data_IF_007942052507
#
_entry.id   IF_007942052507
#
_cell.length_a   1.000
_cell.length_b   1.000
_cell.length_c   1.000
_cell.angle_alpha   90.00
_cell.angle_beta   90.00
_cell.angle_gamma   90.00
#
_symmetry.space_group_name_H-M   'P 1'
#
loop_
_entity.id
_entity.type
_entity.pdbx_description
1 polymer ?
#
# COMPACT_ATOMS: atom_id res chain seq x y z
N UNK A 1 -12.99 49.05 -86.10
CA UNK A 1 -12.10 48.16 -85.40
C UNK A 1 -11.71 48.02 -84.27
N UNK A 2 -12.44 46.87 -83.39
CA UNK A 2 -12.05 46.24 -82.20
C UNK A 2 -12.92 45.40 -81.74
N UNK A 3 -12.17 44.30 -81.55
CA UNK A 3 -13.27 43.06 -81.58
C UNK A 3 -13.18 43.05 -80.09
N UNK A 4 -13.81 42.58 -79.32
CA UNK A 4 -14.26 42.28 -77.94
C UNK A 4 -14.35 40.50 -77.88
N UNK A 5 -13.37 40.22 -77.27
CA UNK A 5 -12.94 38.78 -76.29
C UNK A 5 -14.23 38.66 -75.27
N UNK A 6 -15.32 37.37 -75.57
CA UNK A 6 -15.98 37.40 -74.90
C UNK A 6 -15.41 36.40 -73.47
N UNK A 7 -14.85 36.10 -72.54
CA UNK A 7 -14.32 35.47 -71.45
C UNK A 7 -16.02 34.92 -71.05
N UNK A 8 -15.61 33.22 -71.35
CA UNK A 8 -17.06 32.62 -70.61
C UNK A 8 -16.38 32.05 -69.91
N UNK A 9 -17.12 32.31 -68.03
CA UNK A 9 -16.68 31.83 -67.18
C UNK A 9 -17.37 30.22 -66.70
N UNK A 10 -16.36 29.34 -66.60
CA UNK A 10 -16.32 28.06 -66.33
C UNK A 10 -16.31 27.96 -64.77
N UNK A 11 -17.67 27.66 -64.22
CA UNK A 11 -17.90 27.45 -63.07
C UNK A 11 -17.62 25.71 -62.67
N UNK A 12 -16.61 25.97 -61.89
CA UNK A 12 -16.17 24.01 -61.24
C UNK A 12 -16.78 24.18 -60.29
N UNK A 13 -17.98 23.41 -60.18
CA UNK A 13 -18.04 23.07 -58.56
C UNK A 13 -17.32 22.00 -58.20
N UNK A 14 -16.35 23.32 -57.53
CA UNK A 14 -15.91 22.03 -56.34
C UNK A 14 -16.33 21.12 -55.57
N UNK A 15 -16.82 20.22 -55.30
CA UNK A 15 -17.82 19.33 -54.38
C UNK A 15 -16.47 18.92 -53.26
N UNK A 16 -16.39 19.67 -52.52
CA UNK A 16 -14.97 19.21 -51.03
C UNK A 16 -16.01 17.74 -50.55
N UNK A 17 -15.94 17.21 -50.86
CA UNK A 17 -16.54 15.66 -50.44
C UNK A 17 -16.02 15.69 -48.89
N UNK A 18 -16.19 16.68 -47.99
CA UNK A 18 -15.16 16.54 -46.55
C UNK A 18 -16.11 14.74 -46.22
N UNK A 19 -15.23 14.33 -46.01
CA UNK A 19 -14.63 12.80 -45.29
C UNK A 19 -14.44 13.36 -44.16
N UNK A 20 -15.66 13.23 -43.09
CA UNK A 20 -15.88 13.80 -41.61
C UNK A 20 -15.23 11.76 -41.00
N UNK A 21 -13.77 12.26 -41.08
CA UNK A 21 -12.79 11.14 -40.49
C UNK A 21 -13.59 10.97 -38.93
N UNK A 22 -14.73 10.40 -39.29
CA UNK A 22 -15.10 10.17 -37.38
C UNK A 22 -14.02 9.14 -36.79
N UNK A 23 -13.00 10.11 -36.25
CA UNK A 23 -12.30 9.36 -35.62
C UNK A 23 -13.06 8.82 -34.66
N UNK A 24 -13.19 7.57 -34.73
CA UNK A 24 -13.44 6.70 -33.39
C UNK A 24 -12.81 6.92 -32.01
N UNK A 25 -13.02 7.89 -31.46
CA UNK A 25 -12.94 7.90 -30.25
C UNK A 25 -12.39 6.61 -29.45
N UNK A 26 -11.09 6.08 -29.80
CA UNK A 26 -11.03 4.60 -28.92
C UNK A 26 -11.39 5.20 -27.01
N UNK A 27 -12.73 4.46 -27.01
CA UNK A 27 -13.40 4.93 -25.93
C UNK A 27 -12.25 3.47 -24.94
N UNK A 28 -11.57 3.62 -25.10
CA UNK A 28 -9.98 2.84 -23.99
C UNK A 28 -10.96 3.43 -22.43
N UNK A 29 -11.35 1.62 -21.64
CA UNK A 29 -11.95 2.33 -20.47
C UNK A 29 -10.61 2.22 -19.76
N UNK A 30 -9.84 3.11 -19.10
CA UNK A 30 -8.89 3.04 -18.08
C UNK A 30 -9.02 2.90 -16.87
N UNK A 31 -8.69 1.34 -16.74
CA UNK A 31 -8.70 0.33 -15.63
C UNK A 31 -7.33 0.07 -15.24
N UNK A 32 -6.59 1.18 -13.98
CA UNK A 32 -5.10 0.07 -13.38
C UNK A 32 -5.30 -0.63 -12.49
N UNK A 33 -4.54 -1.90 -12.25
CA UNK A 33 -3.46 -2.30 -13.70
C UNK A 33 -5.05 -2.61 -14.89
N UNK A 34 -4.08 -2.81 -15.78
CA UNK A 34 -5.25 -3.04 -17.12
C UNK A 34 -5.74 -4.70 -17.02
N UNK A 35 -6.98 -4.94 -16.95
CA UNK A 35 -7.32 -6.46 -16.97
C UNK A 35 -6.80 -7.00 -17.74
N UNK A 36 -6.25 -8.47 -17.01
CA UNK A 36 -6.27 -9.60 -18.73
C UNK A 36 -7.16 -9.63 -19.53
N UNK A 37 -8.46 -9.12 -19.41
CA UNK A 37 -9.47 -9.31 -20.55
C UNK A 37 -10.55 -8.22 -20.13
N UNK A 38 -10.99 -7.56 -20.75
CA UNK A 38 -11.86 -6.41 -20.74
C UNK A 38 -12.42 -6.50 -22.54
N UNK A 39 -14.33 -6.66 -22.24
CA UNK A 39 -14.39 -6.43 -23.47
C UNK A 39 -15.70 -5.15 -23.31
N UNK A 40 -15.84 -4.22 -24.35
CA UNK A 40 -16.66 -3.60 -23.75
C UNK A 40 -17.89 -3.85 -24.22
N UNK A 41 -19.07 -3.68 -23.94
CA UNK A 41 -20.13 -3.91 -24.52
C UNK A 41 -21.20 -2.47 -25.19
N UNK A 42 -22.12 -2.42 -25.65
CA UNK A 42 -23.44 -1.30 -25.49
C UNK A 42 -24.08 -1.08 -24.33
N UNK A 43 -23.88 0.24 -24.47
CA UNK A 43 -24.91 0.42 -23.21
C UNK A 43 -24.23 0.89 -21.69
N UNK A 44 -24.80 1.24 -20.43
CA UNK A 44 -24.07 1.20 -19.38
C UNK A 44 -25.44 1.27 -18.02
N UNK A 45 -24.90 0.66 -17.12
CA UNK A 45 -25.93 1.13 -15.50
C UNK A 45 -25.65 2.21 -15.01
N UNK A 46 -27.26 2.23 -14.91
CA UNK A 46 -27.02 3.88 -14.27
C UNK A 46 -27.12 3.51 -12.30
N UNK A 47 -26.33 4.15 -11.86
CA UNK A 47 -26.39 4.00 -9.97
C UNK A 47 -27.22 5.40 -10.15
N UNK A 48 -28.11 5.01 -8.92
CA UNK A 48 -28.91 6.04 -8.11
C UNK A 48 -29.35 5.30 -6.99
N UNK A 49 -30.18 6.38 -6.11
CA UNK A 49 -30.72 5.93 -4.52
C UNK A 49 -31.87 4.90 -5.04
N UNK A 50 -31.39 4.23 -6.24
CA UNK A 50 -32.77 2.89 -5.66
C UNK A 50 -31.60 1.38 -5.68
N UNK A 51 -30.75 2.19 -6.44
CA UNK A 51 -29.39 0.78 -6.57
C UNK A 51 -29.09 -0.12 -5.00
N UNK A 52 -29.37 -1.39 -5.14
CA UNK A 52 -28.75 -1.69 -4.00
C UNK A 52 -27.84 -3.13 -3.86
N UNK A 53 -27.42 -3.45 -3.33
CA UNK A 53 -26.41 -4.76 -3.35
C UNK A 53 -26.81 -5.90 -3.31
N UNK A 54 -26.67 -6.96 -3.80
CA UNK A 54 -27.09 -8.37 -3.92
C UNK A 54 -26.58 -9.05 -3.38
N UNK A 55 -26.60 -10.04 -2.08
CA UNK A 55 -25.49 -10.58 -1.49
C UNK A 55 -26.67 -12.31 -0.97
N UNK A 56 -26.00 -13.36 -1.62
CA UNK A 56 -26.81 -14.32 -0.79
C UNK A 56 -26.92 -14.60 0.35
N UNK A 57 -27.71 -14.88 1.14
CA UNK A 57 -27.87 -15.16 2.53
C UNK A 57 -26.30 -15.96 3.21
N UNK A 58 -26.45 -17.22 2.48
CA UNK A 58 -25.21 -18.00 2.59
C UNK A 58 -23.88 -17.03 2.64
N UNK A 59 -23.81 -16.54 2.23
CA UNK A 59 -22.55 -15.97 1.86
C UNK A 59 -22.34 -14.16 2.30
N UNK A 60 -23.57 -14.06 3.07
CA UNK A 60 -23.70 -12.21 3.97
C UNK A 60 -22.25 -12.42 4.55
N UNK A 61 -22.33 -13.04 5.31
CA UNK A 61 -21.28 -13.14 6.58
C UNK A 61 -19.85 -12.58 6.33
N UNK A 62 -19.36 -13.40 4.70
CA UNK A 62 -18.13 -13.12 4.15
C UNK A 62 -17.96 -11.85 3.19
N UNK A 63 -19.11 -11.07 2.87
CA UNK A 63 -19.34 -10.14 2.03
C UNK A 63 -19.85 -9.08 2.53
N UNK A 64 -19.99 -9.04 3.77
CA UNK A 64 -20.62 -7.84 4.57
C UNK A 64 -19.77 -6.52 4.31
N UNK A 65 -18.67 -6.97 5.15
CA UNK A 65 -17.79 -5.80 4.99
C UNK A 65 -17.03 -5.58 3.67
N UNK A 66 -17.28 -6.50 2.74
CA UNK A 66 -16.51 -5.75 1.40
C UNK A 66 -17.81 -4.41 0.93
N UNK A 67 -19.07 -5.00 0.92
CA UNK A 67 -20.05 -4.18 0.52
C UNK A 67 -20.17 -2.92 1.63
N UNK A 68 -20.19 -3.12 2.90
CA UNK A 68 -20.00 -2.21 3.67
C UNK A 68 -19.16 -0.82 3.41
N UNK A 69 -17.55 -1.21 2.62
CA UNK A 69 -16.67 -0.40 2.42
C UNK A 69 -16.92 0.29 0.94
N UNK A 70 -17.82 -0.21 0.27
CA UNK A 70 -18.18 0.44 -1.07
C UNK A 70 -19.27 1.08 -0.82
N UNK A 71 -20.02 0.56 0.16
CA UNK A 71 -21.80 1.49 0.89
C UNK A 71 -21.13 2.88 1.45
N UNK A 72 -20.16 3.04 1.87
CA UNK A 72 -19.29 3.80 2.30
C UNK A 72 -19.22 5.09 1.72
N UNK A 73 -17.82 4.42 0.56
CA UNK A 73 -17.34 5.68 -0.52
C UNK A 73 -18.52 6.21 -2.05
N UNK A 74 -19.34 5.09 -2.08
CA UNK A 74 -20.50 5.76 -3.15
C UNK A 74 -21.47 6.44 -1.83
N UNK A 75 -21.56 6.68 -0.76
CA UNK A 75 -22.67 7.35 0.32
C UNK A 75 -21.77 8.95 0.28
N UNK A 76 -20.32 9.13 0.14
CA UNK A 76 -19.91 10.35 0.62
C UNK A 76 -19.83 10.87 -0.85
N UNK A 77 -19.78 10.57 -2.17
CA UNK A 77 -19.93 10.96 -3.03
C UNK A 77 -20.68 11.50 -3.77
N UNK A 78 -21.98 10.77 -3.62
CA UNK A 78 -23.20 10.39 -4.62
C UNK A 78 -24.41 10.82 -3.35
N UNK A 79 -24.66 10.55 -2.09
CA UNK A 79 -25.26 10.79 -1.52
C UNK A 79 -26.48 9.86 -0.76
N UNK A 80 -26.06 8.44 -2.21
CA UNK A 80 -26.95 7.19 -2.14
C UNK A 80 -26.69 6.12 -1.19
N UNK A 81 -27.59 6.21 -0.14
CA UNK A 81 -27.01 4.83 0.71
C UNK A 81 -27.78 3.27 -0.16
N UNK A 82 -26.84 2.61 -0.12
CA UNK A 82 -27.50 1.34 -0.93
C UNK A 82 -27.58 0.19 0.14
N UNK A 83 -29.21 0.10 0.31
CA UNK A 83 -29.23 -1.39 0.73
C UNK A 83 -28.77 -2.64 0.53
N UNK A 84 -28.81 -3.63 1.43
CA UNK A 84 -28.00 -4.92 1.31
C UNK A 84 -29.43 -5.69 1.09
N UNK A 85 -29.76 -6.60 0.44
CA UNK A 85 -30.88 -7.43 -0.22
C UNK A 85 -29.85 -8.77 -0.37
N UNK A 86 -30.75 -10.09 -0.03
CA UNK A 86 -30.55 -11.22 -0.40
C UNK A 86 -30.53 -11.47 -1.75
N UNK A 87 -31.11 -11.01 -2.44
CA UNK A 87 -31.22 -11.08 -4.40
C UNK A 87 -31.91 -9.77 -5.01
N UNK A 88 -31.90 -9.78 -6.41
CA UNK A 88 -32.34 -8.38 -6.83
C UNK A 88 -31.69 -8.86 -8.62
N UNK A 89 -33.18 -8.53 -9.55
CA UNK A 89 -33.78 -8.93 -10.79
C UNK A 89 -33.12 -7.68 -11.28
N UNK A 90 -32.93 -6.26 -10.96
CA UNK A 90 -32.68 -4.85 -11.35
C UNK A 90 -31.89 -3.80 -10.59
N UNK A 91 -31.56 -3.25 -11.10
CA UNK A 91 -30.93 -2.33 -10.39
C UNK A 91 -30.20 -2.63 -9.25
N UNK A 92 -28.96 -3.56 -9.16
CA UNK A 92 -28.73 -4.18 -8.40
C UNK A 92 -26.74 -4.72 -8.69
N UNK A 93 -26.16 -4.11 -7.40
CA UNK A 93 -24.58 -4.67 -7.41
C UNK A 93 -24.34 -6.35 -6.92
N UNK A 94 -24.37 -7.57 -7.85
CA UNK A 94 -24.14 -8.41 -7.07
C UNK A 94 -22.86 -9.13 -6.76
N UNK A 95 -22.47 -8.73 -5.41
CA UNK A 95 -21.38 -9.95 -4.64
C UNK A 95 -21.58 -11.28 -4.65
N UNK A 96 -20.75 -12.35 -5.41
CA UNK A 96 -21.32 -13.75 -4.72
C UNK A 96 -19.40 -14.34 -4.81
N UNK A 97 -19.72 -15.10 -4.18
CA UNK A 97 -18.85 -16.26 -4.51
C UNK A 97 -18.52 -17.69 -4.98
N UNK A 98 -17.55 -17.57 -5.80
CA UNK A 98 -17.92 -19.12 -6.46
C UNK A 98 -16.67 -19.77 -6.83
N UNK A 99 -16.64 -20.68 -5.67
CA UNK A 99 -15.16 -21.32 -5.66
C UNK A 99 -14.83 -22.62 -6.59
N UNK A 100 -15.89 -22.69 -8.16
CA UNK A 100 -15.95 -23.51 -8.67
C UNK A 100 -15.21 -22.78 -10.13
N UNK A 101 -15.01 -21.28 -9.24
CA UNK A 101 -13.89 -20.04 -10.95
C UNK A 101 -12.70 -21.01 -10.89
N UNK A 102 -12.17 -21.05 -12.27
CA UNK A 102 -10.88 -21.26 -12.81
C UNK A 102 -9.98 -19.91 -12.93
N UNK A 103 -9.76 -19.22 -11.42
CA UNK A 103 -9.13 -18.23 -11.11
C UNK A 103 -8.43 -18.04 -9.95
N UNK A 104 -7.03 -17.39 -10.27
CA UNK A 104 -6.51 -17.24 -8.67
C UNK A 104 -7.43 -16.93 -7.29
N UNK A 105 -7.19 -17.00 -5.78
CA UNK A 105 -7.61 -16.17 -4.88
C UNK A 105 -7.58 -14.78 -5.18
N UNK A 106 -6.72 -13.97 -5.24
CA UNK A 106 -7.00 -12.57 -5.82
C UNK A 106 -7.92 -12.22 -7.26
N UNK A 107 -8.21 -13.13 -8.03
CA UNK A 107 -8.79 -13.29 -9.28
C UNK A 107 -10.63 -12.43 -9.36
N UNK A 108 -10.58 -12.50 -10.00
CA UNK A 108 -12.51 -11.44 -10.37
C UNK A 108 -13.08 -12.15 -11.56
N UNK A 109 -14.25 -12.09 -11.86
CA UNK A 109 -14.71 -11.60 -12.99
C UNK A 109 -16.13 -10.32 -13.00
N UNK A 110 -16.08 -9.85 -13.83
CA UNK A 110 -17.22 -8.47 -13.42
C UNK A 110 -18.04 -8.47 -14.83
N UNK A 111 -18.94 -8.38 -14.76
CA UNK A 111 -19.99 -8.43 -15.55
C UNK A 111 -20.65 -6.93 -15.55
N UNK A 112 -20.66 -6.41 -16.45
CA UNK A 112 -21.95 -4.84 -16.20
C UNK A 112 -22.53 -5.08 -17.21
N UNK A 113 -24.18 -5.21 -17.13
CA UNK A 113 -25.26 -4.76 -18.00
C UNK A 113 -25.76 -3.65 -17.45
N UNK A 114 -27.21 -2.87 -18.23
CA UNK A 114 -27.91 -2.04 -18.11
C UNK A 114 -28.35 -2.14 -16.45
N UNK A 115 -29.10 -3.58 -16.49
CA UNK A 115 -30.18 -3.92 -15.33
C UNK A 115 -28.88 -4.03 -13.93
N UNK A 116 -27.80 -4.92 -13.98
CA UNK A 116 -26.99 -5.87 -12.87
C UNK A 116 -25.19 -5.03 -13.14
N UNK A 117 -24.85 -4.70 -12.22
CA UNK A 117 -23.40 -5.46 -12.16
C UNK A 117 -23.35 -6.39 -11.04
N UNK A 118 -22.65 -7.26 -11.67
CA UNK A 118 -22.32 -8.90 -11.28
C UNK A 118 -21.01 -8.93 -10.70
N UNK A 119 -19.94 -9.22 -9.44
CA UNK A 119 -18.97 -9.75 -9.50
C UNK A 119 -18.82 -11.02 -8.91
N UNK A 120 -17.89 -11.52 -9.28
CA UNK A 120 -17.83 -13.15 -9.25
C UNK A 120 -16.42 -13.21 -8.91
N UNK A 121 -15.83 -13.85 -7.62
CA UNK A 121 -14.65 -14.26 -7.19
C UNK A 121 -14.53 -15.26 -6.31
N UNK A 122 -13.79 -15.87 -6.30
CA UNK A 122 -13.29 -17.50 -5.08
C UNK A 122 -12.85 -16.96 -3.76
N UNK A 123 -12.80 -16.06 -3.62
CA UNK A 123 -12.40 -15.41 -1.71
C UNK A 123 -13.20 -13.63 -2.32
N UNK A 124 -13.46 -13.19 -0.95
CA UNK A 124 -14.14 -11.72 -0.92
C UNK A 124 -12.77 -10.81 -0.93
N UNK A 125 -11.58 -11.27 -1.67
CA UNK A 125 -10.61 -10.19 -1.68
C UNK A 125 -11.13 -9.86 -2.72
N UNK A 126 -11.39 -11.13 -3.94
CA UNK A 126 -10.66 -11.04 -5.38
C UNK A 126 -12.32 -10.54 -5.58
N UNK A 127 -13.42 -10.37 -5.24
CA UNK A 127 -14.75 -9.82 -4.92
C UNK A 127 -14.61 -7.91 -4.51
N UNK A 128 -13.35 -7.65 -3.73
CA UNK A 128 -12.81 -6.21 -3.74
C UNK A 128 -12.52 -5.42 -4.38
N UNK A 129 -11.38 -6.89 -5.02
CA UNK A 129 -10.71 -6.15 -6.07
C UNK A 129 -11.50 -5.88 -7.15
N UNK A 130 -12.86 -6.77 -7.93
CA UNK A 130 -13.70 -6.63 -8.75
C UNK A 130 -14.55 -5.37 -8.27
N UNK A 131 -14.41 -5.14 -7.30
CA UNK A 131 -15.30 -4.03 -6.73
C UNK A 131 -14.25 -2.61 -6.98
N UNK A 132 -13.17 -2.84 -6.67
CA UNK A 132 -12.21 -1.37 -6.95
C UNK A 132 -12.10 -1.42 -8.80
N UNK A 133 -12.41 -2.34 -9.52
CA UNK A 133 -13.06 -1.93 -11.30
C UNK A 133 -14.53 -1.33 -11.36
N UNK A 134 -15.13 -1.62 -10.51
CA UNK A 134 -16.34 -1.10 -10.57
C UNK A 134 -16.20 0.51 -10.24
N UNK A 135 -15.23 0.62 -9.35
CA UNK A 135 -15.56 2.06 -8.74
C UNK A 135 -14.39 2.85 -10.02
N UNK A 136 -13.50 2.36 -10.63
CA UNK A 136 -12.51 2.97 -11.36
C UNK A 136 -13.56 2.83 -13.24
N UNK A 137 -14.32 2.12 -13.01
CA UNK A 137 -15.37 2.83 -14.20
C UNK A 137 -16.71 3.52 -13.77
N UNK A 138 -16.38 3.96 -13.03
CA UNK A 138 -17.41 5.06 -12.80
C UNK A 138 -17.00 6.71 -12.78
N UNK A 139 -17.58 7.63 -13.20
CA UNK A 139 -17.14 8.94 -13.48
C UNK A 139 -15.55 9.36 -11.80
N UNK A 140 -14.78 9.64 -12.38
CA UNK A 140 -13.84 10.23 -11.16
C UNK A 140 -14.16 10.86 -10.21
N UNK A 141 -15.14 11.82 -9.95
CA UNK A 141 -15.92 12.51 -9.17
C UNK A 141 -16.41 11.29 -8.32
N UNK A 142 -16.04 9.64 -8.35
CA UNK A 142 -16.78 8.78 -7.02
C UNK A 142 -15.70 9.06 -5.71
N UNK A 143 -14.59 9.06 -6.48
CA UNK A 143 -13.38 9.28 -4.68
C UNK A 143 -13.36 10.85 -4.53
N UNK A 144 -14.33 11.31 -4.52
CA UNK A 144 -14.87 12.79 -3.78
C UNK A 144 -15.17 12.38 -2.13
N UNK A 145 -15.14 12.89 -1.17
CA UNK A 145 -15.42 12.57 0.25
C UNK A 145 -16.61 13.82 0.63
N UNK A 146 -16.76 14.21 -0.42
CA UNK A 146 -18.04 15.36 -0.56
C UNK A 146 -18.79 14.92 -1.75
N UNK A 147 -20.54 15.14 -1.55
CA UNK A 147 -21.21 14.86 -2.21
C UNK A 147 -20.99 15.61 -3.62
N UNK A 148 -21.17 14.98 -4.54
CA UNK A 148 -21.13 15.95 -5.90
C UNK A 148 -22.17 15.56 -6.94
N UNK A 149 -23.18 17.34 -7.04
CA UNK A 149 -24.30 17.13 -7.86
C UNK A 149 -24.08 17.15 -9.22
N UNK A 150 -24.91 16.93 -10.02
CA UNK A 150 -25.15 16.90 -11.36
C UNK A 150 -24.25 16.09 -12.06
N UNK A 151 -23.94 14.84 -11.74
CA UNK A 151 -23.05 13.82 -12.07
C UNK A 151 -24.15 12.82 -12.53
N UNK A 152 -23.89 12.01 -13.90
CA UNK A 152 -24.37 10.97 -14.53
C UNK A 152 -23.61 9.91 -13.90
N UNK A 153 -24.16 9.20 -13.30
CA UNK A 153 -23.48 7.79 -12.16
C UNK A 153 -23.66 6.74 -13.08
N UNK A 154 -22.82 6.41 -14.03
CA UNK A 154 -22.85 5.60 -15.20
C UNK A 154 -21.87 4.93 -14.93
N UNK A 155 -21.73 3.19 -15.23
CA UNK A 155 -21.03 2.42 -15.44
C UNK A 155 -21.07 1.89 -16.74
N UNK A 156 -19.99 1.68 -17.84
CA UNK A 156 -20.14 1.31 -19.16
C UNK A 156 -20.17 0.08 -18.68
N UNK A 157 -21.03 -0.63 -19.95
CA UNK A 157 -21.39 -2.30 -20.15
C UNK A 157 -20.16 -3.14 -20.55
N UNK A 158 -19.78 -4.03 -19.51
CA UNK A 158 -18.17 -4.84 -20.03
C UNK A 158 -17.99 -6.13 -19.62
N UNK A 159 -17.27 -6.79 -19.76
CA UNK A 159 -17.27 -7.90 -19.21
C UNK A 159 -15.58 -7.85 -19.23
N UNK A 160 -15.41 -8.38 -18.14
CA UNK A 160 -14.23 -7.99 -17.48
C UNK A 160 -13.38 -9.95 -16.39
N UNK A 161 -12.31 -9.92 -17.27
CA UNK A 161 -12.16 -11.45 -16.30
C UNK A 161 -10.53 -11.07 -16.37
N UNK A 162 -9.76 -10.91 -14.60
CA UNK A 162 -8.92 -10.45 -14.52
C UNK A 162 -8.22 -11.25 -13.12
N UNK A 163 -7.02 -11.08 -12.92
CA UNK A 163 -6.03 -11.78 -12.04
C UNK A 163 -4.84 -11.42 -11.70
N UNK A 164 -3.99 -11.41 -10.62
CA UNK A 164 -2.93 -10.51 -10.89
C UNK A 164 -1.60 -11.30 -11.20
N UNK A 165 -0.84 -10.82 -11.93
CA UNK A 165 0.47 -11.59 -12.41
C UNK A 165 1.60 -12.03 -11.51
N UNK A 166 1.24 -11.01 -10.56
CA UNK A 166 2.39 -11.03 -9.38
C UNK A 166 1.60 -10.92 -7.75
N UNK A 167 2.11 -12.35 -7.02
CA UNK A 167 1.49 -12.34 -5.51
C UNK A 167 1.61 -11.23 -4.55
N UNK A 168 3.15 -10.99 -4.67
CA UNK A 168 3.77 -9.47 -4.18
C UNK A 168 3.25 -8.21 -4.86
N UNK A 169 2.30 -7.29 -4.52
CA UNK A 169 2.32 -6.22 -5.25
C UNK A 169 2.40 -4.93 -4.15
N UNK A 170 3.55 -4.51 -3.58
CA UNK A 170 3.66 -3.53 -2.65
C UNK A 170 4.07 -2.43 -2.65
N UNK A 171 3.96 -1.19 -1.38
CA UNK A 171 4.51 0.24 -1.49
C UNK A 171 5.41 0.42 -0.42
N UNK A 172 6.54 1.09 -0.09
CA UNK A 172 7.11 1.23 1.15
C UNK A 172 6.77 2.61 1.70
N UNK A 173 6.38 2.74 2.37
CA UNK A 173 6.40 4.25 2.95
C UNK A 173 7.46 4.58 4.09
N UNK A 174 8.42 5.29 4.10
CA UNK A 174 9.67 5.74 4.67
C UNK A 174 9.10 6.92 5.93
N UNK A 175 8.32 6.50 6.84
CA UNK A 175 8.22 7.76 8.02
C UNK A 175 9.22 8.32 8.99
N UNK A 176 10.79 7.68 8.92
CA UNK A 176 11.64 7.82 9.56
C UNK A 176 12.46 9.07 9.64
N UNK A 177 12.74 9.67 8.05
CA UNK A 177 13.11 10.89 7.64
C UNK A 177 12.28 11.60 7.49
N UNK A 178 10.47 11.40 6.90
CA UNK A 178 9.91 12.14 7.32
C UNK A 178 8.88 11.81 7.97
N UNK A 179 8.19 12.37 9.38
CA UNK A 179 7.12 11.29 9.90
C UNK A 179 5.84 11.82 9.09
N UNK A 180 5.17 10.70 9.36
CA UNK A 180 3.84 11.04 8.41
C UNK A 180 2.63 10.92 9.41
N UNK A 181 1.81 11.32 9.80
CA UNK A 181 0.38 10.84 11.27
C UNK A 181 0.06 9.61 10.52
N UNK A 182 -1.17 8.69 11.82
CA UNK A 182 -2.08 7.89 11.13
C UNK A 182 -2.88 8.15 10.00
N UNK A 183 -3.24 9.30 9.90
CA UNK A 183 -4.38 9.75 8.87
C UNK A 183 -3.73 9.69 7.29
N UNK A 184 -2.60 10.58 7.28
CA UNK A 184 -1.44 10.13 6.33
C UNK A 184 -1.51 8.85 5.83
N UNK A 185 -1.51 7.58 6.87
CA UNK A 185 -0.88 6.31 5.92
C UNK A 185 -2.04 5.71 6.11
N UNK A 186 -3.20 5.81 6.40
CA UNK A 186 -4.59 5.82 6.28
C UNK A 186 -4.95 6.24 4.30
N UNK A 187 -4.59 7.07 4.16
CA UNK A 187 -4.80 7.71 2.82
C UNK A 187 -3.75 6.82 2.06
N UNK A 188 -2.62 6.46 2.42
CA UNK A 188 -2.02 5.75 1.41
C UNK A 188 -2.45 4.05 1.00
N UNK A 189 -2.75 3.43 2.34
CA UNK A 189 -3.68 2.63 2.06
C UNK A 189 -5.44 2.61 1.25
N UNK A 190 -5.51 3.53 1.43
CA UNK A 190 -7.10 3.59 0.61
C UNK A 190 -6.22 3.45 -0.56
N UNK A 191 -5.42 4.71 -1.20
CA UNK A 191 -4.72 4.51 -2.61
C UNK A 191 -4.37 3.22 -3.00
N UNK A 192 -3.49 2.28 -2.09
CA UNK A 192 -2.89 0.85 -2.50
C UNK A 192 -3.95 0.38 -2.85
N UNK A 193 -5.47 0.15 -1.89
CA UNK A 193 -6.51 -0.53 -2.42
C UNK A 193 -7.18 -0.25 -3.66
N UNK A 194 -6.96 1.06 -3.77
CA UNK A 194 -7.49 1.47 -5.13
C UNK A 194 -6.89 0.90 -6.54
N UNK A 195 -5.42 0.59 -6.37
CA UNK A 195 -4.51 -0.12 -7.34
C UNK A 195 -4.47 -1.27 -6.81
N UNK A 196 -5.57 -2.09 -5.73
CA UNK A 196 -5.06 -3.92 -5.92
C UNK A 196 -3.91 -4.43 -5.21
N UNK A 197 -3.33 -3.20 -4.34
CA UNK A 197 -1.72 -3.40 -4.15
C UNK A 197 -2.65 -4.16 -2.72
N UNK A 198 -1.33 -5.30 -2.65
CA UNK A 198 -1.80 -6.14 -0.97
C UNK A 198 -0.72 -6.79 -0.34
N UNK A 199 0.67 -5.21 -0.07
CA UNK A 199 1.20 -5.00 0.77
C UNK A 199 1.86 -3.82 1.61
N UNK A 200 1.95 -3.59 2.78
CA UNK A 200 2.22 -2.52 2.71
C UNK A 200 3.71 -2.35 3.30
N UNK A 201 4.71 -2.42 3.19
CA UNK A 201 6.22 -2.01 3.84
C UNK A 201 6.39 -0.87 4.25
N UNK A 202 5.93 -0.56 5.97
CA UNK A 202 6.43 0.14 6.81
C UNK A 202 7.70 0.66 7.74
N UNK A 203 8.36 1.61 6.61
CA UNK A 203 9.79 1.89 7.48
C UNK A 203 10.09 2.71 8.64
N UNK A 204 9.71 2.03 9.78
CA UNK A 204 9.33 2.60 11.69
C UNK A 204 10.48 3.23 12.08
N UNK A 205 11.89 2.57 11.95
CA UNK A 205 13.15 2.84 12.33
C UNK A 205 14.35 3.02 11.45
N UNK A 206 14.74 4.26 11.82
CA UNK A 206 16.29 4.73 11.04
C UNK A 206 16.91 5.35 11.93
N UNK A 207 18.13 6.16 10.68
CA UNK A 207 18.85 6.91 11.64
C UNK A 207 18.58 8.32 12.25
N UNK A 208 17.45 8.78 11.30
CA UNK A 208 16.87 9.95 11.70
C UNK A 208 15.45 9.98 12.46
N UNK A 209 15.06 8.87 12.53
CA UNK A 209 14.09 8.95 13.62
C UNK A 209 13.53 7.53 14.11
N UNK A 210 13.29 7.19 15.20
CA UNK A 210 12.37 6.08 15.77
C UNK A 210 11.15 6.25 16.26
N UNK A 211 10.16 5.55 14.81
CA UNK A 211 8.59 6.13 14.98
C UNK A 211 7.70 4.97 15.80
N UNK A 212 8.15 3.89 16.43
CA UNK A 212 7.39 2.90 16.92
C UNK A 212 7.98 3.06 18.66
N UNK A 213 6.23 3.12 19.54
CA UNK A 213 6.45 2.89 20.78
C UNK A 213 7.11 1.28 21.19
N UNK A 214 7.80 1.58 22.42
CA UNK A 214 8.50 0.38 22.93
C UNK A 214 8.32 0.73 24.22
N UNK A 215 7.41 0.19 24.50
CA UNK A 215 6.65 0.17 26.24
C UNK A 215 8.10 -0.02 27.25
N UNK A 216 8.90 -0.99 27.19
CA UNK A 216 10.11 -1.36 27.90
C UNK A 216 11.51 -0.34 27.67
N UNK A 217 11.14 -0.10 26.52
CA UNK A 217 12.57 1.12 26.49
C UNK A 217 11.67 2.12 25.66
N UNK A 218 10.98 3.35 26.79
CA UNK A 218 10.47 4.48 25.96
C UNK A 218 11.22 6.12 25.54
N UNK A 219 12.47 5.66 26.12
CA UNK A 219 13.61 6.86 25.54
C UNK A 219 13.59 6.45 24.07
N UNK A 220 13.21 4.98 23.55
CA UNK A 220 13.13 5.22 21.88
C UNK A 220 12.13 6.33 21.41
N UNK A 221 11.00 6.45 22.23
CA UNK A 221 10.10 7.51 21.81
C UNK A 221 10.42 8.83 21.87
N UNK A 222 10.78 8.80 23.32
CA UNK A 222 11.16 10.04 24.08
C UNK A 222 12.01 11.01 23.33
N UNK A 223 13.24 10.38 23.06
CA UNK A 223 14.81 10.63 22.54
C UNK A 223 14.76 10.69 20.97
N UNK A 224 14.46 9.20 20.74
CA UNK A 224 14.52 8.22 19.46
C UNK A 224 14.06 8.91 18.34
N UNK A 225 12.79 9.89 18.44
CA UNK A 225 11.96 9.75 17.80
C UNK A 225 11.74 11.73 17.80
N UNK A 226 12.90 12.79 17.91
CA UNK A 226 13.12 14.02 18.26
C UNK A 226 14.52 14.01 17.47
N UNK A 227 14.32 15.40 16.53
CA UNK A 227 14.87 15.66 15.33
C UNK A 227 15.38 16.60 15.68
N UNK A 228 16.30 17.71 15.79
CA UNK A 228 16.80 19.14 15.41
C UNK A 228 17.20 19.04 13.99
N UNK A 229 16.46 19.32 12.84
CA UNK A 229 16.78 20.32 11.45
C UNK A 229 17.95 21.12 11.84
N UNK A 230 18.60 21.05 10.31
CA UNK A 230 19.69 22.34 10.02
C UNK A 230 19.09 23.51 10.38
N UNK A 231 17.81 23.67 10.09
CA UNK A 231 17.30 25.15 10.48
C UNK A 231 17.25 25.08 11.94
N UNK A 232 17.51 24.32 12.42
CA UNK A 232 17.03 24.89 14.50
C UNK A 232 15.89 24.18 14.17
N UNK A 233 14.74 23.83 13.18
CA UNK A 233 13.37 23.61 13.59
C UNK A 233 14.04 22.34 14.30
N UNK A 234 12.29 21.86 14.91
CA UNK A 234 12.32 20.36 15.45
C UNK A 234 11.69 19.24 14.85
N UNK A 235 11.72 18.23 14.19
CA UNK A 235 11.44 17.58 13.47
C UNK A 235 10.66 15.98 15.11
N UNK A 236 9.70 15.68 14.45
CA UNK A 236 9.38 14.39 16.05
C UNK A 236 7.61 13.91 15.73
N UNK A 237 7.88 12.56 16.09
CA UNK A 237 6.77 11.81 15.67
C UNK A 237 7.51 10.13 15.97
N UNK A 238 5.89 9.39 16.30
CA UNK A 238 6.03 8.10 16.73
C UNK A 238 4.81 7.69 16.81
N UNK A 239 4.40 6.74 16.68
CA UNK A 239 3.24 5.65 16.66
C UNK A 239 2.97 4.87 18.06
N UNK A 240 2.01 5.21 18.64
CA UNK A 240 1.58 4.70 19.62
C UNK A 240 1.73 3.16 19.77
N UNK A 241 1.28 1.85 19.98
CA UNK A 241 1.39 0.48 19.63
C UNK A 241 -0.18 0.16 19.17
N UNK A 242 -0.90 1.25 19.94
CA UNK A 242 -2.79 1.54 19.43
C UNK A 242 -3.17 1.85 17.98
N UNK A 243 -2.30 3.07 17.88
CA UNK A 243 -1.85 3.44 16.55
C UNK A 243 -1.70 2.59 15.36
N UNK A 244 -0.62 1.36 15.71
CA UNK A 244 -0.28 0.81 15.33
C UNK A 244 -1.23 -0.48 14.93
N UNK A 245 -1.53 -0.69 15.89
CA UNK A 245 -3.06 -1.44 15.64
C UNK A 245 -4.06 -1.47 14.96
N UNK A 246 -4.23 0.48 15.11
CA UNK A 246 -5.52 0.52 14.10
C UNK A 246 -5.17 0.39 12.70
N UNK A 247 -4.15 1.44 12.32
CA UNK A 247 -3.32 1.05 10.65
C UNK A 247 -3.36 -0.49 10.16
N UNK A 248 -3.12 -1.49 11.16
CA UNK A 248 -2.54 -2.74 10.46
C UNK A 248 -4.69 -3.54 10.61
N UNK A 249 -5.19 -2.99 11.14
CA UNK A 249 -7.09 -3.15 11.26
C UNK A 249 -7.47 -2.49 9.58
N UNK A 250 -6.63 -1.24 9.76
CA UNK A 250 -7.65 -0.25 8.61
C UNK A 250 -6.98 -1.10 7.24
N UNK A 251 -6.00 -1.45 7.61
CA UNK A 251 -4.99 -2.46 6.00
C UNK A 251 -5.69 -3.74 6.00
N UNK A 252 -6.07 -4.18 6.87
CA UNK A 252 -6.44 -5.89 7.01
C UNK A 252 -8.33 -5.72 5.87
N UNK A 253 -9.27 -4.50 6.41
CA UNK A 253 -10.08 -4.35 6.12
C UNK A 253 -10.27 -3.88 4.30
N UNK A 254 -8.81 -3.88 3.69
CA UNK A 254 -8.76 -3.00 2.09
C UNK A 254 -7.64 -4.42 1.97
N UNK A 255 -7.63 -5.78 2.36
CA UNK A 255 -7.34 -6.72 2.27
C UNK A 255 -5.65 -6.58 1.84
N UNK A 256 -4.69 -5.46 2.24
CA UNK A 256 -3.41 -4.97 2.51
C UNK A 256 -2.63 -5.76 3.89
N UNK A 257 -1.67 -6.29 3.63
CA UNK A 257 -0.70 -6.85 4.81
C UNK A 257 0.24 -6.04 5.15
N UNK A 258 -0.13 -5.55 6.38
CA UNK A 258 1.58 -4.74 7.14
C UNK A 258 2.86 -5.68 6.87
N UNK A 259 3.93 -5.12 6.34
CA UNK A 259 5.41 -5.76 6.92
C UNK A 259 6.02 -4.59 7.75
N UNK A 260 6.28 -4.70 8.77
CA UNK A 260 7.23 -3.80 9.62
C UNK A 260 8.56 -4.11 9.14
N UNK A 261 9.34 -2.64 9.35
CA UNK A 261 10.76 -2.50 9.70
C UNK A 261 11.31 -2.31 10.40
N UNK A 262 12.20 -2.67 11.06
CA UNK A 262 12.77 -2.36 12.20
C UNK A 262 14.28 -2.58 11.89
N UNK A 263 14.84 -1.86 11.73
CA UNK A 263 16.45 -1.71 11.13
C UNK A 263 17.26 -1.97 12.51
N UNK A 264 18.47 -3.09 11.22
CA UNK A 264 19.38 -3.53 12.21
C UNK A 264 20.38 -4.09 10.88
N UNK A 265 21.80 -3.85 11.58
CA UNK A 265 22.67 -3.84 12.41
C UNK A 265 22.53 -2.37 12.06
N UNK A 266 22.62 -1.53 11.08
CA UNK A 266 23.03 -0.12 10.91
C UNK A 266 21.71 0.29 10.31
N UNK A 267 21.56 2.00 10.54
CA UNK A 267 20.74 2.62 10.32
C UNK A 267 19.64 2.95 11.55
N UNK A 268 20.65 2.47 12.77
CA UNK A 268 20.80 2.56 14.35
C UNK A 268 21.10 3.51 14.75
N UNK A 269 20.99 4.98 14.50
CA UNK A 269 21.51 6.12 15.43
C UNK A 269 20.51 6.59 15.90
N UNK A 270 19.46 6.59 15.70
CA UNK A 270 18.05 6.94 16.67
C UNK A 270 17.89 6.09 17.90
N UNK A 271 18.19 4.95 18.14
CA UNK A 271 17.92 3.82 19.17
C UNK A 271 19.48 4.16 19.74
N UNK A 272 20.62 4.13 19.22
CA UNK A 272 22.00 4.47 19.49
C UNK A 272 21.71 5.62 20.44
N UNK A 273 20.97 6.92 20.04
CA UNK A 273 21.38 8.00 20.57
C UNK A 273 20.00 8.13 21.91
N UNK A 274 19.11 7.14 22.01
CA UNK A 274 18.50 7.11 22.88
C UNK A 274 18.94 6.03 23.94
N UNK A 275 19.61 5.18 23.93
CA UNK A 275 20.20 3.87 24.42
C UNK A 275 21.95 3.62 23.82
N UNK A 276 22.76 4.48 24.40
CA UNK A 276 24.55 4.92 23.23
C UNK A 276 24.91 3.27 24.28
N UNK A 277 24.52 2.60 24.92
CA UNK A 277 25.77 1.47 25.59
C UNK A 277 25.70 0.58 24.88
N UNK A 278 24.29 0.24 24.03
CA UNK A 278 24.44 -0.66 22.76
C UNK A 278 25.36 -0.67 21.19
N UNK A 279 25.95 0.25 21.69
CA UNK A 279 27.00 0.82 20.33
C UNK A 279 28.27 0.21 20.91
N UNK A 280 29.03 0.74 19.29
CA UNK A 280 30.61 0.06 19.93
C UNK A 280 31.39 1.43 20.88
N UNK A 281 31.09 2.34 20.82
CA UNK A 281 31.91 3.56 21.37
C UNK A 281 30.94 4.57 22.50
N UNK A 282 29.63 3.74 22.85
CA UNK A 282 29.08 4.52 23.79
C UNK A 282 28.31 5.93 24.04
N UNK A 283 28.81 6.86 22.67
CA UNK A 283 28.17 7.69 22.87
C UNK A 283 28.90 8.72 23.28
N UNK A 284 28.28 10.65 23.29
CA UNK A 284 27.11 10.51 23.15
C UNK A 284 26.79 10.67 21.32
N UNK A 285 25.40 10.42 20.76
CA UNK A 285 24.96 10.38 19.63
C UNK A 285 24.01 11.50 19.55
N UNK A 286 23.30 12.34 18.49
CA UNK A 286 22.77 12.88 18.12
C UNK A 286 22.20 12.39 16.84
N UNK A 287 20.84 12.68 16.83
CA UNK A 287 20.39 12.40 15.58
C UNK A 287 20.64 13.13 14.06
N UNK A 288 20.61 11.93 13.20
CA UNK A 288 21.04 12.25 11.91
C UNK A 288 20.64 13.01 11.08
N UNK A 289 20.42 14.29 10.48
CA UNK A 289 20.07 15.67 10.09
C UNK A 289 20.45 15.59 8.84
N UNK A 290 21.19 14.73 7.96
CA UNK A 290 21.96 15.24 6.77
C UNK A 290 21.76 13.51 6.00
N UNK A 291 21.73 13.60 4.49
CA UNK A 291 21.85 12.22 3.66
C UNK A 291 23.32 11.79 4.29
N UNK A 292 23.13 10.69 4.17
CA UNK A 292 24.21 9.59 3.91
C UNK A 292 24.38 8.23 4.63
N UNK A 293 25.41 7.79 5.22
CA UNK A 293 25.10 6.36 6.03
C UNK A 293 26.26 6.76 7.18
N UNK A 294 25.77 6.25 8.34
CA UNK A 294 26.19 6.44 9.59
C UNK A 294 27.17 5.42 9.66
N UNK A 295 28.14 5.50 10.40
CA UNK A 295 28.91 4.63 10.64
C UNK A 295 28.79 3.73 12.20
N UNK A 296 28.09 4.39 13.08
CA UNK A 296 27.57 4.18 14.31
C UNK A 296 26.20 3.08 14.23
N UNK A 297 26.92 1.83 14.45
CA UNK A 297 25.99 0.93 14.56
C UNK A 297 26.09 0.04 15.45
N UNK A 298 24.67 -0.94 15.53
CA UNK A 298 25.10 -1.73 17.15
C UNK A 298 25.85 -3.04 17.10
N UNK A 299 26.35 -2.76 18.49
CA UNK A 299 27.57 -3.28 18.90
C UNK A 299 27.17 -5.26 18.64
N UNK A 300 28.01 -5.59 17.60
CA UNK A 300 27.32 -7.20 17.52
C UNK A 300 28.48 -7.87 18.70
N UNK A 301 29.87 -7.32 19.12
CA UNK A 301 30.13 -7.96 20.02
C UNK A 301 29.52 -8.15 21.61
N UNK A 302 28.51 -7.28 21.51
CA UNK A 302 27.79 -7.16 23.04
C UNK A 302 26.29 -7.75 23.00
N UNK A 303 26.57 -8.96 24.11
CA UNK A 303 25.22 -9.82 24.33
C UNK A 303 24.04 -8.61 24.82
N UNK A 304 23.91 -7.92 25.37
CA UNK A 304 23.33 -6.99 26.02
C UNK A 304 22.42 -6.34 24.70
N UNK A 305 23.41 -6.16 23.85
CA UNK A 305 22.78 -5.44 22.63
C UNK A 305 21.42 -6.87 21.77
N UNK A 306 21.61 -7.63 21.52
CA UNK A 306 21.04 -8.53 21.14
C UNK A 306 19.76 -9.24 22.72
N UNK A 307 19.85 -8.63 23.53
CA UNK A 307 18.86 -9.49 24.65
C UNK A 307 17.93 -7.71 24.37
N UNK A 308 18.49 -6.45 23.94
CA UNK A 308 18.15 -5.14 23.73
C UNK A 308 16.96 -5.37 23.14
N UNK A 309 17.41 -5.83 21.57
CA UNK A 309 16.81 -6.07 20.20
C UNK A 309 15.67 -7.05 20.38
N UNK A 310 15.99 -8.41 21.47
CA UNK A 310 14.54 -9.33 21.10
C UNK A 310 13.95 -8.80 21.88
N UNK A 311 13.61 -7.67 23.02
CA UNK A 311 12.91 -7.36 23.78
C UNK A 311 11.96 -6.49 23.42
N UNK A 312 13.05 -5.71 21.95
CA UNK A 312 11.91 -4.87 21.00
C UNK A 312 10.87 -5.63 20.23
N UNK A 313 11.46 -6.85 19.41
CA UNK A 313 10.91 -7.59 18.59
C UNK A 313 10.12 -8.18 19.29
N UNK A 314 10.12 -8.75 20.64
CA UNK A 314 8.82 -8.92 21.21
C UNK A 314 7.85 -8.32 21.39
N UNK A 315 7.74 -7.09 21.73
CA UNK A 315 6.81 -6.36 21.56
C UNK A 315 6.23 -5.76 20.12
N UNK A 316 7.36 -5.60 19.59
CA UNK A 316 6.72 -5.23 17.94
C UNK A 316 5.74 -6.36 16.86
N UNK A 317 6.45 -7.72 17.10
CA UNK A 317 6.27 -8.70 16.49
C UNK A 317 4.47 -8.96 16.52
N UNK A 318 4.49 -8.93 17.89
CA UNK A 318 2.60 -8.94 18.00
C UNK A 318 1.62 -8.37 17.35
N UNK A 319 2.29 -6.75 17.07
CA UNK A 319 1.24 -6.16 16.58
C UNK A 319 1.38 -5.87 14.67
N UNK A 320 1.72 -6.89 14.45
CA UNK A 320 1.44 -7.54 13.05
C UNK A 320 1.41 -8.95 12.23
N UNK A 321 0.00 -8.73 12.69
CA UNK A 321 -0.17 -10.34 12.39
C UNK A 321 0.26 -11.12 10.65
N UNK A 322 0.94 -10.63 10.11
CA UNK A 322 1.48 -11.06 8.77
C UNK A 322 3.09 -11.59 8.89
N UNK A 323 2.58 -12.56 8.05
CA UNK A 323 3.65 -13.79 7.62
C UNK A 323 4.99 -12.83 8.22
N UNK A 324 5.63 -11.48 7.25
CA UNK A 324 7.18 -10.83 7.08
C UNK A 324 7.15 -9.97 8.15
N UNK A 325 8.31 -10.32 8.48
CA UNK A 325 9.49 -8.88 9.40
C UNK A 325 10.28 -8.50 8.59
N UNK A 326 10.53 -7.59 8.33
CA UNK A 326 11.69 -6.79 7.52
C UNK A 326 12.75 -6.00 8.87
N UNK A 327 14.15 -6.40 8.41
CA UNK A 327 14.71 -6.06 9.51
C UNK A 327 16.22 -5.09 8.60
N UNK A 328 15.86 -4.77 7.53
CA UNK A 328 16.73 -3.55 6.79
C UNK A 328 18.26 -4.45 6.37
N UNK A 329 19.25 -4.33 6.98
CA UNK A 329 20.29 -5.62 7.08
C UNK A 329 21.12 -4.58 6.11
N UNK A 330 20.52 -3.35 5.30
CA UNK A 330 21.74 -2.72 4.05
C UNK A 330 22.40 -1.29 4.95
N UNK A 331 23.49 -0.92 3.95
CA UNK A 331 24.65 0.05 4.29
C UNK A 331 25.15 -0.23 5.70
N UNK A 332 25.35 -1.32 6.76
CA UNK A 332 26.27 -1.53 7.75
C UNK A 332 27.32 -1.26 7.60
N UNK A 333 28.11 -0.17 7.62
CA UNK A 333 29.64 0.22 8.21
C UNK A 333 30.03 -0.95 8.80
N UNK A 334 31.63 -1.05 8.72
CA UNK A 334 32.25 -2.07 9.43
C UNK A 334 33.32 -1.13 10.37
N UNK A 335 33.05 0.10 10.39
CA UNK A 335 34.33 0.70 10.51
C UNK A 335 34.29 0.23 12.05
N UNK A 336 33.18 1.02 12.48
CA UNK A 336 33.07 0.62 14.40
C UNK A 336 33.37 -0.83 14.75
N UNK A 337 32.83 -1.82 14.29
CA UNK A 337 33.42 -3.15 14.25
C UNK A 337 34.55 -3.62 13.94
N UNK A 338 35.39 -2.92 13.01
CA UNK A 338 36.79 -3.18 12.89
C UNK A 338 37.74 -3.03 14.40
N UNK A 339 37.29 -2.00 14.97
CA UNK A 339 38.04 -0.80 16.06
C UNK A 339 37.21 -1.48 17.35
N UNK A 340 36.37 -2.53 17.44
CA UNK A 340 35.50 -2.57 18.82
C UNK A 340 36.22 -3.48 19.38
N UNK A 341 36.51 -3.53 20.46
CA UNK A 341 37.70 -4.66 21.12
C UNK A 341 36.49 -6.31 21.28
N UNK A 342 35.05 -5.86 21.69
CA UNK A 342 33.82 -6.25 21.74
C UNK A 342 34.00 -7.40 20.38
N UNK A 343 33.75 -6.75 19.45
CA UNK A 343 33.57 -7.18 17.57
C UNK A 343 34.63 -8.04 17.24
N UNK A 344 36.50 -7.26 18.03
CA UNK A 344 37.04 -8.13 17.17
C UNK A 344 37.11 -9.70 18.44
N UNK A 345 36.73 -9.81 19.81
CA UNK A 345 36.77 -10.60 20.46
C UNK A 345 35.64 -11.48 20.01
N UNK A 346 34.68 -11.50 19.58
CA UNK A 346 33.42 -12.11 18.84
C UNK A 346 33.68 -13.08 17.53
N UNK A 347 34.17 -12.09 16.53
CA UNK A 347 34.84 -12.80 15.22
C UNK A 347 35.97 -13.69 15.62
N UNK A 348 36.48 -13.65 16.82
CA UNK A 348 37.72 -14.66 17.26
C UNK A 348 36.76 -15.74 17.86
N UNK A 349 36.31 -15.86 18.83
CA UNK A 349 35.09 -16.81 19.50
C UNK A 349 34.63 -17.18 18.66
N UNK A 350 33.60 -16.49 17.57
CA UNK A 350 32.91 -17.59 16.62
C UNK A 350 33.93 -18.25 15.53
N UNK A 351 35.10 -18.01 15.46
CA UNK A 351 35.87 -18.49 14.56
C UNK A 351 35.71 -17.91 13.20
N UNK A 352 34.87 -16.53 12.73
CA UNK A 352 34.49 -15.46 11.59
C UNK A 352 35.67 -15.39 11.35
N UNK A 353 35.88 -14.84 9.60
CA UNK A 353 36.64 -14.69 9.04
C UNK A 353 36.95 -13.17 9.09
N UNK A 354 36.25 -11.93 9.49
CA UNK A 354 36.02 -10.91 9.18
C UNK A 354 34.70 -9.86 9.89
N UNK A 355 34.65 -8.73 9.88
CA UNK A 355 33.40 -8.28 10.12
C UNK A 355 32.16 -8.38 9.34
N UNK A 356 32.44 -8.80 8.04
CA UNK A 356 31.24 -9.10 6.86
C UNK A 356 30.34 -10.18 7.45
N UNK A 357 31.68 -11.12 7.96
CA UNK A 357 30.49 -12.45 8.98
C UNK A 357 30.01 -12.24 9.72
N UNK A 358 30.76 -11.49 10.42
CA UNK A 358 30.26 -10.87 11.59
C UNK A 358 28.59 -10.51 11.26
N UNK A 359 28.39 -9.78 10.35
CA UNK A 359 27.33 -9.15 10.09
C UNK A 359 26.42 -10.56 10.23
N UNK A 360 26.88 -11.50 9.32
CA UNK A 360 26.00 -12.64 9.32
C UNK A 360 25.45 -13.26 10.60
N UNK A 361 26.49 -12.86 11.35
CA UNK A 361 26.66 -13.61 12.59
C UNK A 361 25.47 -13.44 13.44
N UNK A 362 25.52 -11.58 13.18
CA UNK A 362 24.27 -10.71 13.45
C UNK A 362 22.73 -11.00 13.23
N UNK A 363 22.88 -10.96 12.09
CA UNK A 363 21.37 -11.62 11.31
C UNK A 363 21.07 -12.66 11.58
N UNK A 364 21.85 -13.78 11.43
CA UNK A 364 21.54 -14.87 11.76
C UNK A 364 21.15 -15.24 12.95
N UNK A 365 21.52 -14.79 14.48
CA UNK A 365 21.18 -14.48 15.78
C UNK A 365 19.42 -14.01 15.63
N UNK A 366 19.70 -12.74 15.39
CA UNK A 366 18.00 -11.83 15.21
C UNK A 366 17.16 -12.78 13.96
N UNK A 367 17.53 -13.05 12.65
CA UNK A 367 16.58 -14.45 12.57
C UNK A 367 15.94 -15.39 13.42
N UNK A 368 16.79 -16.32 14.06
CA UNK A 368 16.51 -17.14 15.36
C UNK A 368 15.08 -16.55 15.91
N UNK A 369 14.95 -15.51 16.36
CA UNK A 369 14.16 -14.70 17.40
C UNK A 369 13.06 -14.45 16.21
N UNK A 370 13.11 -13.99 14.93
CA UNK A 370 11.55 -14.36 14.39
C UNK A 370 11.16 -15.01 13.71
N UNK A 371 12.28 -16.14 13.83
CA UNK A 371 11.52 -17.90 13.34
C UNK A 371 10.83 -18.36 14.53
N UNK A 372 11.81 -17.98 15.70
CA UNK A 372 10.23 -18.59 17.10
C UNK A 372 9.58 -18.06 17.56
N UNK A 373 8.75 -16.70 16.77
CA UNK A 373 7.33 -16.23 16.55
C UNK A 373 6.84 -16.76 15.25
N UNK A 374 7.36 -17.64 14.30
CA UNK A 374 6.87 -18.35 13.45
C UNK A 374 6.64 -16.86 12.27
N UNK A 375 7.49 -15.71 12.10
CA UNK A 375 7.59 -15.28 10.91
C UNK A 375 8.37 -15.41 9.67
N UNK A 376 8.91 -15.31 9.14
CA UNK A 376 10.08 -14.87 7.98
C UNK A 376 10.44 -13.86 8.27
N UNK A 377 11.32 -14.19 7.91
CA UNK A 377 12.50 -12.91 7.60
C UNK A 377 12.55 -12.39 6.19
#
# INVERSE_FOLDING_TARGET
MKRALSISCLWICLLVLSSSVIMGQDNHLDITPTPQSLVQKNGHFTLNSKTSFAIGKTQRADLKKVAAYFQSKILYSTGYNLNIKNSGSSNTISLQIDKSLKIGNEGYQLTVTPKKVIVKAKTPQGVFYGMQSVMQLLPPQIESETIIDNVAWEIPCVEIKDEPAYGYRGMMLDVCRHFHDVEFVKKQLDIMAMFKMNYFHWHLTDDHLWTIEIKKYPRLAEVGSVRRNADGSIHRGFYTQEQIKEVVAYAAERYITVIPEVELPGHALAALTAYPEYSCTGGPFELRNKWGVEDNVYCAGNDKTFEFLQDILEEVIPLFPGKFFHIGGDECPKVRWNECPKCQKRIKDENLKDAHELQSYFIHRIEKIILAHGKSM
#
